data_IF_825502469280
#
_entry.id   IF_825502469280
#
_cell.length_a   1.000
_cell.length_b   1.000
_cell.length_c   1.000
_cell.angle_alpha   90.00
_cell.angle_beta   90.00
_cell.angle_gamma   90.00
#
_symmetry.space_group_name_H-M   'P 1'
#
loop_
_entity.id
_entity.type
_entity.pdbx_description
1 polymer ?
#
# COMPACT_ATOMS: atom_id res chain seq x y z
N UNK A 1 -6.16 -82.05 -18.96
CA UNK A 1 -5.42 -80.78 -20.17
C UNK A 1 -6.75 -79.54 -20.82
N UNK A 2 -7.67 -80.10 -21.63
CA UNK A 2 -8.81 -79.13 -22.06
C UNK A 2 -8.92 -78.24 -21.37
N UNK A 3 -9.42 -78.81 -19.83
CA UNK A 3 -10.08 -77.84 -18.61
C UNK A 3 -9.40 -76.45 -18.20
N UNK A 4 -8.14 -76.73 -18.19
CA UNK A 4 -7.03 -75.88 -17.55
C UNK A 4 -7.05 -74.62 -18.76
N UNK A 5 -6.91 -75.04 -20.06
CA UNK A 5 -7.07 -74.45 -21.58
C UNK A 5 -8.40 -73.51 -21.40
N UNK A 6 -9.29 -73.88 -21.40
CA UNK A 6 -10.17 -73.27 -21.43
C UNK A 6 -10.47 -72.62 -20.19
N UNK A 7 -9.95 -73.01 -18.90
CA UNK A 7 -10.13 -71.64 -18.09
C UNK A 7 -9.29 -70.43 -18.22
N UNK A 8 -7.69 -70.91 -18.98
CA UNK A 8 -6.87 -69.95 -18.91
C UNK A 8 -7.56 -68.81 -20.14
N UNK A 9 -8.06 -69.39 -21.37
CA UNK A 9 -8.61 -68.19 -22.40
C UNK A 9 -9.51 -67.60 -21.84
N UNK A 10 -10.64 -68.15 -20.68
CA UNK A 10 -12.08 -67.53 -20.39
C UNK A 10 -11.30 -66.53 -19.66
N UNK A 11 -10.56 -66.66 -18.62
CA UNK A 11 -9.00 -65.92 -18.10
C UNK A 11 -8.35 -64.64 -18.69
N UNK A 12 -8.26 -64.93 -19.95
CA UNK A 12 -7.36 -63.73 -20.85
C UNK A 12 -8.83 -63.12 -21.25
N UNK A 13 -10.04 -63.69 -21.44
CA UNK A 13 -11.17 -62.39 -22.67
C UNK A 13 -11.48 -62.14 -21.35
N UNK A 14 -11.37 -62.21 -19.82
CA UNK A 14 -11.91 -61.58 -18.78
C UNK A 14 -11.07 -60.40 -18.74
N UNK A 15 -9.76 -60.40 -18.82
CA UNK A 15 -8.91 -59.37 -18.69
C UNK A 15 -8.48 -58.85 -19.87
N UNK A 16 -9.20 -58.89 -21.00
CA UNK A 16 -8.71 -58.06 -22.00
C UNK A 16 -10.14 -57.32 -22.06
N UNK A 17 -11.32 -57.97 -21.30
CA UNK A 17 -12.51 -56.96 -21.64
C UNK A 17 -12.49 -55.71 -20.40
N UNK A 18 -11.79 -56.11 -18.86
CA UNK A 18 -11.24 -54.94 -17.77
C UNK A 18 -10.45 -54.59 -18.39
N UNK A 19 -9.45 -54.05 -19.21
CA UNK A 19 -8.38 -53.22 -19.92
C UNK A 19 -9.29 -52.64 -21.04
N UNK A 20 -10.25 -53.05 -21.75
CA UNK A 20 -10.97 -52.06 -22.56
C UNK A 20 -11.59 -50.93 -21.55
N UNK A 21 -12.27 -51.28 -20.72
CA UNK A 21 -13.30 -50.76 -19.98
C UNK A 21 -12.57 -49.94 -19.05
N UNK A 22 -11.59 -50.18 -18.52
CA UNK A 22 -10.46 -49.48 -17.72
C UNK A 22 -9.87 -48.25 -18.60
N UNK A 23 -9.48 -48.45 -19.77
CA UNK A 23 -9.16 -47.52 -20.81
C UNK A 23 -10.48 -46.31 -20.96
N UNK A 24 -11.63 -47.06 -21.59
CA UNK A 24 -12.58 -46.18 -21.56
C UNK A 24 -13.08 -45.07 -21.07
N UNK A 25 -12.62 -45.65 -19.79
CA UNK A 25 -13.32 -44.75 -18.59
C UNK A 25 -12.09 -43.84 -18.34
N UNK A 26 -10.81 -44.26 -18.33
CA UNK A 26 -9.80 -42.93 -18.38
C UNK A 26 -10.15 -42.32 -19.41
N UNK A 27 -10.01 -42.69 -20.83
CA UNK A 27 -10.01 -41.75 -22.08
C UNK A 27 -11.24 -40.33 -21.33
N UNK A 28 -12.68 -41.03 -21.20
CA UNK A 28 -13.58 -40.23 -20.92
C UNK A 28 -13.38 -39.04 -19.20
N UNK A 29 -12.77 -39.33 -18.55
CA UNK A 29 -12.29 -38.89 -17.54
C UNK A 29 -11.23 -37.66 -18.13
N UNK A 30 -10.09 -37.88 -18.76
CA UNK A 30 -8.97 -37.01 -18.94
C UNK A 30 -10.31 -36.08 -20.25
N UNK A 31 -11.16 -36.45 -20.88
CA UNK A 31 -12.45 -35.19 -21.94
C UNK A 31 -12.52 -34.50 -20.84
N UNK A 32 -13.31 -35.18 -20.20
CA UNK A 32 -14.06 -34.26 -18.54
C UNK A 32 -13.14 -32.80 -18.04
N UNK A 33 -11.80 -33.47 -17.85
CA UNK A 33 -11.05 -32.68 -17.11
C UNK A 33 -10.70 -31.60 -18.62
N UNK A 34 -10.18 -31.75 -19.70
CA UNK A 34 -9.89 -31.15 -20.68
C UNK A 34 -11.14 -30.17 -21.07
N UNK A 35 -11.94 -30.30 -20.41
CA UNK A 35 -13.57 -29.55 -21.22
C UNK A 35 -13.48 -28.65 -19.89
N UNK A 36 -13.24 -28.66 -18.60
CA UNK A 36 -13.15 -28.09 -17.58
C UNK A 36 -12.17 -27.05 -17.66
N UNK A 37 -10.72 -27.58 -17.90
CA UNK A 37 -9.58 -26.47 -18.49
C UNK A 37 -9.87 -25.57 -19.58
N UNK A 38 -10.71 -26.24 -20.40
CA UNK A 38 -11.12 -24.92 -21.51
C UNK A 38 -12.14 -24.14 -21.21
N UNK A 39 -13.00 -24.42 -20.26
CA UNK A 39 -14.07 -23.62 -19.74
C UNK A 39 -13.26 -22.87 -18.84
N UNK A 40 -12.56 -23.09 -17.60
CA UNK A 40 -11.47 -22.12 -17.14
C UNK A 40 -10.71 -21.10 -18.03
N UNK A 41 -10.22 -21.43 -19.12
CA UNK A 41 -9.54 -20.66 -19.83
C UNK A 41 -10.17 -19.43 -20.18
N UNK A 42 -11.96 -20.12 -20.39
CA UNK A 42 -12.34 -18.82 -20.89
C UNK A 42 -13.13 -17.91 -20.03
N UNK A 43 -12.51 -18.30 -18.83
CA UNK A 43 -12.80 -16.91 -17.79
C UNK A 43 -14.11 -18.21 -17.14
N UNK A 44 -14.38 -19.16 -16.87
CA UNK A 44 -15.36 -19.53 -15.80
C UNK A 44 -14.35 -20.15 -14.70
N UNK A 45 -13.61 -19.65 -13.86
CA UNK A 45 -12.85 -20.54 -13.11
C UNK A 45 -13.49 -20.80 -11.64
N UNK A 46 -15.20 -21.26 -11.91
CA UNK A 46 -15.91 -21.63 -10.48
C UNK A 46 -15.99 -23.08 -10.91
N UNK A 47 -15.48 -23.72 -12.18
CA UNK A 47 -16.06 -25.15 -12.24
C UNK A 47 -14.59 -25.77 -12.05
N UNK A 48 -14.93 -26.90 -11.61
CA UNK A 48 -13.93 -28.47 -10.71
C UNK A 48 -13.83 -29.68 -11.53
N UNK A 49 -13.14 -29.93 -11.46
CA UNK A 49 -13.19 -31.46 -11.80
C UNK A 49 -13.55 -32.54 -10.62
N UNK A 50 -14.57 -33.21 -10.90
CA UNK A 50 -15.28 -33.91 -9.78
C UNK A 50 -14.36 -35.25 -10.36
N UNK A 51 -13.61 -35.98 -9.16
CA UNK A 51 -13.17 -37.55 -9.41
C UNK A 51 -13.58 -37.75 -8.39
N UNK A 52 -13.98 -39.24 -8.16
CA UNK A 52 -13.90 -40.11 -6.75
C UNK A 52 -13.04 -40.51 -6.76
N UNK A 53 -12.41 -40.84 -5.18
CA UNK A 53 -11.18 -41.27 -4.76
C UNK A 53 -10.53 -42.38 -5.16
N UNK A 54 -11.36 -43.68 -5.89
CA UNK A 54 -11.01 -44.70 -6.29
C UNK A 54 -10.56 -44.54 -7.59
N UNK A 55 -10.42 -43.34 -8.23
CA UNK A 55 -9.97 -43.42 -9.46
C UNK A 55 -8.42 -43.16 -10.00
N UNK A 56 -8.43 -43.50 -10.79
CA UNK A 56 -6.91 -43.25 -11.44
C UNK A 56 -6.61 -42.07 -11.48
N UNK A 57 -7.26 -41.21 -12.04
CA UNK A 57 -7.27 -39.88 -12.78
C UNK A 57 -7.63 -38.98 -10.81
N UNK A 58 -7.49 -39.41 -10.12
CA UNK A 58 -7.88 -38.85 -8.85
C UNK A 58 -6.80 -37.88 -8.49
N UNK A 59 -5.63 -38.27 -8.18
CA UNK A 59 -4.61 -37.86 -7.92
C UNK A 59 -4.51 -36.30 -8.67
N UNK A 60 -4.51 -36.28 -10.05
CA UNK A 60 -4.50 -35.66 -11.12
C UNK A 60 -5.47 -34.51 -11.71
N UNK A 61 -6.69 -35.07 -10.71
CA UNK A 61 -8.10 -34.39 -10.48
C UNK A 61 -7.81 -32.99 -9.38
N UNK A 62 -7.18 -33.49 -8.32
CA UNK A 62 -6.61 -33.01 -6.78
C UNK A 62 -6.15 -31.62 -7.51
N UNK A 63 -4.43 -31.89 -7.85
CA UNK A 63 -3.40 -31.12 -8.62
C UNK A 63 -3.71 -30.22 -9.60
N UNK A 64 -4.71 -30.35 -10.52
CA UNK A 64 -5.33 -29.84 -11.58
C UNK A 64 -6.52 -28.47 -10.92
N UNK A 65 -7.12 -28.79 -10.02
CA UNK A 65 -7.96 -28.28 -9.36
C UNK A 65 -7.18 -27.20 -8.24
N UNK A 66 -5.93 -27.44 -7.45
CA UNK A 66 -4.87 -26.79 -6.91
C UNK A 66 -4.80 -25.54 -7.62
N UNK A 67 -4.25 -26.01 -8.61
CA UNK A 67 -3.70 -25.16 -9.77
C UNK A 67 -4.48 -24.23 -10.10
N UNK A 68 -6.29 -24.49 -10.25
CA UNK A 68 -7.07 -23.51 -10.93
C UNK A 68 -7.30 -22.66 -9.73
N UNK A 69 -7.42 -23.27 -8.50
CA UNK A 69 -7.86 -22.14 -7.79
C UNK A 69 -6.53 -21.06 -7.06
N UNK A 70 -5.22 -21.82 -7.26
CA UNK A 70 -4.39 -20.78 -7.00
C UNK A 70 -4.25 -19.46 -8.31
N UNK A 71 -4.73 -20.17 -9.86
CA UNK A 71 -4.59 -19.02 -10.43
C UNK A 71 -5.10 -18.44 -10.38
N UNK A 72 -6.77 -19.02 -10.06
CA UNK A 72 -8.11 -17.66 -9.88
C UNK A 72 -7.41 -16.59 -8.56
N UNK A 73 -7.31 -17.17 -7.38
CA UNK A 73 -6.72 -16.04 -6.60
C UNK A 73 -5.08 -15.11 -7.00
N UNK A 74 -5.02 -15.61 -7.97
CA UNK A 74 -3.76 -14.67 -7.83
C UNK A 74 -4.28 -13.21 -9.70
N UNK A 75 -5.27 -14.20 -10.35
CA UNK A 75 -6.10 -13.24 -11.51
C UNK A 75 -7.20 -12.25 -10.62
N UNK A 76 -7.97 -12.71 -9.36
CA UNK A 76 -8.49 -11.71 -8.74
C UNK A 76 -7.52 -10.33 -7.87
N UNK A 77 -6.60 -10.99 -7.50
CA UNK A 77 -5.60 -10.02 -6.69
C UNK A 77 -5.32 -8.85 -7.82
N UNK A 78 -5.50 -9.15 -9.30
CA UNK A 78 -4.17 -8.57 -10.53
C UNK A 78 -5.70 -7.73 -10.35
N UNK A 79 -6.62 -8.30 -11.13
CA UNK A 79 -8.01 -7.38 -11.20
C UNK A 79 -8.25 -6.56 -10.25
N UNK A 80 -8.08 -6.66 -8.81
CA UNK A 80 -8.14 -5.88 -7.76
C UNK A 80 -7.28 -4.72 -7.83
N UNK A 81 -5.87 -4.94 -8.38
CA UNK A 81 -4.57 -3.75 -8.40
C UNK A 81 -5.07 -3.09 -9.53
N UNK A 82 -5.76 -4.09 -10.74
CA UNK A 82 -5.65 -2.78 -12.11
C UNK A 82 -6.71 -1.98 -11.63
N UNK A 83 -7.99 -2.13 -10.83
CA UNK A 83 -9.03 -1.53 -10.34
C UNK A 83 -8.81 -0.66 -9.89
N UNK A 84 -7.97 -1.00 -8.22
CA UNK A 84 -7.55 0.31 -7.65
C UNK A 84 -6.32 0.98 -7.97
N UNK A 85 -5.61 0.58 -9.25
CA UNK A 85 -4.71 1.88 -9.84
C UNK A 85 -5.54 2.58 -10.92
N UNK A 86 -6.58 2.08 -11.54
CA UNK A 86 -7.60 2.90 -12.20
C UNK A 86 -8.56 3.93 -11.69
N UNK A 87 -9.01 3.62 -10.33
CA UNK A 87 -9.43 4.29 -9.69
C UNK A 87 -8.77 5.36 -8.79
N UNK A 88 -7.36 5.29 -8.40
CA UNK A 88 -6.32 5.98 -8.15
C UNK A 88 -5.93 6.83 -9.17
N UNK A 89 -5.47 6.62 -10.59
CA UNK A 89 -5.90 7.17 -11.52
C UNK A 89 -6.76 8.51 -12.38
N UNK A 90 -7.87 8.20 -11.83
CA UNK A 90 -9.23 9.05 -12.15
C UNK A 90 -9.27 10.44 -10.89
N UNK A 91 -9.44 9.81 -9.83
CA UNK A 91 -8.81 10.66 -8.35
C UNK A 91 -8.04 11.46 -8.18
N UNK A 92 -6.76 10.79 -8.88
CA UNK A 92 -5.56 11.81 -8.98
C UNK A 92 -5.69 13.15 -10.03
N UNK A 93 -6.31 12.75 -11.85
CA UNK A 93 -6.75 13.46 -12.68
C UNK A 93 -7.44 14.34 -12.27
N UNK A 94 -8.59 14.47 -11.24
CA UNK A 94 -9.55 15.49 -10.86
C UNK A 94 -8.77 16.49 -9.66
N UNK A 95 -7.90 15.39 -8.24
CA UNK A 95 -7.09 16.65 -7.48
C UNK A 95 -5.76 17.18 -8.05
N UNK A 96 -5.37 16.72 -9.64
CA UNK A 96 -4.20 18.14 -10.38
C UNK A 96 -5.44 19.07 -10.72
N UNK A 97 -6.11 18.67 -11.15
CA UNK A 97 -7.20 19.33 -12.23
C UNK A 97 -7.94 20.75 -11.58
N UNK A 98 -8.17 20.53 -10.33
CA UNK A 98 -8.81 21.39 -9.61
C UNK A 98 -7.90 22.66 -9.25
N UNK A 99 -6.90 22.30 -8.07
CA UNK A 99 -6.16 23.69 -7.94
C UNK A 99 -5.64 24.07 -9.30
N UNK A 100 -5.07 23.64 -10.38
CA UNK A 100 -4.62 23.75 -11.36
C UNK A 100 -5.80 25.00 -12.53
N UNK A 101 -7.03 24.61 -12.54
CA UNK A 101 -7.81 25.59 -13.06
C UNK A 101 -7.98 26.82 -12.27
N UNK A 102 -8.02 26.65 -10.62
CA UNK A 102 -7.73 27.99 -9.77
C UNK A 102 -6.93 28.52 -10.10
N UNK A 103 -5.54 28.39 -10.07
CA UNK A 103 -4.44 28.66 -10.56
C UNK A 103 -4.46 29.79 -11.69
N UNK A 104 -5.17 28.86 -12.87
CA UNK A 104 -4.95 29.58 -14.13
C UNK A 104 -6.39 30.73 -14.03
N UNK A 105 -7.45 30.49 -13.30
CA UNK A 105 -8.41 31.78 -13.19
C UNK A 105 -8.09 33.07 -12.15
N UNK A 106 -6.58 32.52 -11.42
CA UNK A 106 -6.43 33.84 -10.48
C UNK A 106 -5.57 34.39 -11.55
N UNK A 107 -4.65 34.05 -11.89
CA UNK A 107 -3.79 34.67 -13.18
C UNK A 107 -4.19 34.98 -14.47
N UNK A 108 -5.56 34.52 -14.63
CA UNK A 108 -6.20 35.08 -15.92
C UNK A 108 -6.81 36.73 -15.51
N UNK A 109 -7.59 36.11 -14.27
CA UNK A 109 -8.28 37.85 -13.60
C UNK A 109 -7.03 38.85 -13.70
N UNK A 110 -6.10 38.49 -13.20
CA UNK A 110 -4.92 39.50 -13.13
C UNK A 110 -4.36 39.91 -14.20
N UNK A 111 -4.49 39.39 -15.41
CA UNK A 111 -3.70 39.39 -16.71
C UNK A 111 -4.63 40.07 -17.71
N UNK A 112 -6.15 40.17 -17.48
CA UNK A 112 -7.08 40.54 -18.00
C UNK A 112 -7.45 41.87 -17.61
N UNK A 113 -6.89 42.16 -16.25
CA UNK A 113 -6.89 43.71 -15.62
C UNK A 113 -8.54 43.73 -14.84
N UNK A 114 -9.14 42.26 -14.69
CA UNK A 114 -10.46 42.22 -13.85
C UNK A 114 -10.05 42.76 -11.97
N UNK A 115 -9.21 42.14 -12.05
CA UNK A 115 -8.76 43.02 -10.83
C UNK A 115 -7.16 44.07 -10.92
N UNK A 116 -7.08 44.98 -9.89
CA UNK A 116 -6.18 46.29 -9.98
C UNK A 116 -5.52 46.27 -8.42
N UNK A 117 -4.55 47.20 -8.15
CA UNK A 117 -4.05 47.46 -7.15
C UNK A 117 -3.63 46.75 -6.22
N UNK A 118 -3.72 46.11 -5.04
CA UNK A 118 -3.82 45.53 -4.10
C UNK A 118 -4.03 43.85 -4.51
N UNK A 119 -5.39 43.93 -5.00
CA UNK A 119 -6.36 42.56 -5.59
C UNK A 119 -5.54 41.91 -6.25
N UNK A 120 -4.42 42.59 -7.56
CA UNK A 120 -4.15 41.93 -8.40
C UNK A 120 -2.96 41.44 -8.03
N UNK A 121 -1.99 42.31 -6.41
CA UNK A 121 -1.24 41.25 -6.17
C UNK A 121 -1.48 40.35 -4.86
N UNK A 122 -2.30 40.09 -4.39
CA UNK A 122 -3.29 39.31 -3.81
C UNK A 122 -3.40 37.52 -4.35
N UNK A 123 -4.05 38.23 -5.65
CA UNK A 123 -4.38 37.12 -6.61
C UNK A 123 -3.15 36.75 -7.20
N UNK A 124 -2.32 37.36 -7.37
CA UNK A 124 -0.92 36.27 -7.74
C UNK A 124 -0.08 36.01 -6.97
N UNK A 125 -0.39 36.40 -5.23
CA UNK A 125 0.40 35.58 -4.74
C UNK A 125 -0.48 34.62 -4.16
N UNK A 126 -1.42 34.61 -4.34
CA UNK A 126 -2.70 33.19 -4.04
C UNK A 126 -2.69 32.11 -5.30
N UNK A 127 -2.34 32.65 -6.46
CA UNK A 127 -2.27 31.77 -7.96
C UNK A 127 -0.41 31.32 -7.61
N UNK A 128 0.62 31.62 -6.67
CA UNK A 128 2.22 31.36 -6.08
C UNK A 128 1.65 30.40 -5.10
N UNK A 129 0.82 30.46 -4.60
CA UNK A 129 0.62 29.29 -3.43
C UNK A 129 0.43 28.26 -3.51
N UNK A 130 -0.87 28.46 -4.57
CA UNK A 130 -1.41 27.15 -5.50
C UNK A 130 -0.33 26.30 -6.25
N UNK A 131 0.25 27.17 -7.02
CA UNK A 131 1.32 26.43 -8.06
C UNK A 131 2.19 25.39 -6.82
N UNK A 132 2.36 26.17 -5.91
CA UNK A 132 3.70 25.43 -4.83
C UNK A 132 2.75 24.10 -4.27
N UNK A 133 1.57 24.23 -3.79
CA UNK A 133 0.52 23.35 -3.46
C UNK A 133 0.76 22.31 -4.33
N UNK A 134 0.26 22.45 -5.75
CA UNK A 134 -0.10 21.19 -6.59
C UNK A 134 1.38 20.78 -7.03
N UNK A 135 2.24 21.48 -6.77
CA UNK A 135 4.17 20.78 -6.99
C UNK A 135 4.24 20.07 -6.17
N UNK A 136 4.14 20.14 -4.48
CA UNK A 136 3.86 18.83 -3.47
C UNK A 136 3.36 17.93 -3.50
N UNK A 137 1.97 18.12 -4.18
CA UNK A 137 1.01 17.23 -4.64
C UNK A 137 1.45 16.18 -5.71
N UNK A 138 2.07 16.77 -6.36
CA UNK A 138 3.34 16.01 -8.12
C UNK A 138 4.17 15.57 -7.28
N UNK A 139 4.80 16.03 -6.62
CA UNK A 139 6.17 15.34 -5.56
C UNK A 139 5.55 14.45 -5.22
N UNK A 140 4.68 14.15 -3.91
CA UNK A 140 3.97 12.99 -3.73
C UNK A 140 3.46 11.99 -4.24
N UNK A 141 2.94 12.45 -5.60
CA UNK A 141 2.26 11.19 -6.67
C UNK A 141 3.61 10.82 -7.10
N UNK A 142 4.94 11.10 -7.74
CA UNK A 142 6.02 10.71 -8.11
C UNK A 142 6.62 9.88 -7.25
N UNK A 143 6.58 10.02 -5.95
CA UNK A 143 7.28 9.35 -5.18
C UNK A 143 5.99 8.33 -5.19
N UNK A 144 4.94 7.91 -5.34
CA UNK A 144 3.95 6.74 -4.76
C UNK A 144 4.38 6.08 -6.16
N UNK A 145 4.41 6.51 -7.33
CA UNK A 145 4.44 5.84 -8.13
C UNK A 145 5.94 5.01 -8.17
N UNK A 146 7.23 5.77 -8.23
CA UNK A 146 8.17 5.20 -7.98
C UNK A 146 8.54 3.78 -6.75
N UNK A 147 7.50 4.07 -5.41
CA UNK A 147 7.77 3.33 -4.63
C UNK A 147 6.79 1.86 -5.00
N UNK A 148 5.90 2.20 -5.50
CA UNK A 148 4.94 1.05 -6.98
C UNK A 148 5.41 0.37 -7.52
N UNK A 149 6.73 0.89 -8.28
CA UNK A 149 7.75 0.33 -9.48
C UNK A 149 7.94 -1.04 -9.09
N UNK A 150 8.41 -1.51 -9.79
CA UNK A 150 9.96 -2.89 -9.39
C UNK A 150 10.95 -1.90 -9.72
N UNK A 151 11.35 -1.02 -10.02
CA UNK A 151 12.40 0.15 -9.81
C UNK A 151 13.23 0.60 -8.27
N UNK A 152 11.98 0.37 -7.63
CA UNK A 152 12.47 1.23 -6.41
C UNK A 152 13.22 0.25 -5.96
N UNK A 153 14.56 0.16 -5.62
CA UNK A 153 15.16 -0.08 -4.65
C UNK A 153 15.85 0.55 -3.33
N UNK A 154 15.96 0.33 -2.11
CA UNK A 154 16.17 0.50 -1.23
C UNK A 154 17.54 0.73 -1.18
N UNK A 155 18.22 1.92 -0.63
CA UNK A 155 19.82 1.78 -0.53
C UNK A 155 19.88 1.47 0.89
N UNK A 156 19.61 0.15 1.96
CA UNK A 156 19.71 0.31 3.26
C UNK A 156 21.48 0.57 3.28
N UNK A 157 21.72 0.82 4.13
CA UNK A 157 22.87 1.25 4.81
C UNK A 157 23.36 1.30 6.40
N UNK A 158 24.21 1.04 7.42
CA UNK A 158 24.21 1.68 8.79
C UNK A 158 24.29 2.98 9.26
N UNK A 159 23.26 3.39 9.59
CA UNK A 159 22.75 4.91 10.07
C UNK A 159 23.02 5.58 11.32
N UNK A 160 23.29 5.97 11.62
CA UNK A 160 23.00 7.08 13.37
C UNK A 160 21.63 7.53 13.28
N UNK A 161 20.99 6.53 13.66
CA UNK A 161 19.62 7.60 13.62
C UNK A 161 19.42 8.39 14.40
N UNK A 162 19.81 8.98 15.59
CA UNK A 162 19.71 10.10 16.43
C UNK A 162 19.75 11.60 16.20
N UNK A 163 21.41 11.41 14.79
CA UNK A 163 21.57 12.35 14.73
C UNK A 163 21.01 12.70 13.00
N UNK A 164 20.73 11.45 12.38
CA UNK A 164 19.99 11.87 10.86
C UNK A 164 18.29 12.72 11.29
N UNK A 165 17.84 12.30 12.67
CA UNK A 165 16.52 12.41 13.14
C UNK A 165 16.82 13.84 13.54
N UNK A 166 17.55 14.04 14.17
CA UNK A 166 18.10 15.98 14.65
C UNK A 166 18.28 16.90 13.54
N UNK A 167 18.93 15.99 12.74
CA UNK A 167 19.30 16.63 11.24
C UNK A 167 17.82 17.44 10.64
N UNK A 168 16.77 16.26 10.26
CA UNK A 168 15.72 16.42 10.03
C UNK A 168 14.56 17.64 10.68
N UNK A 169 14.49 17.40 12.23
CA UNK A 169 14.28 18.70 12.81
C UNK A 169 14.31 19.93 13.24
N UNK A 170 15.94 20.29 12.67
CA UNK A 170 16.62 21.57 12.52
C UNK A 170 15.73 22.48 11.63
N UNK A 171 15.25 21.42 10.13
CA UNK A 171 14.34 22.35 9.41
C UNK A 171 12.80 22.50 9.39
N UNK A 172 12.27 21.67 10.73
CA UNK A 172 11.04 21.95 11.14
C UNK A 172 10.83 22.93 12.26
N UNK A 173 11.64 23.27 13.05
CA UNK A 173 12.20 24.43 13.82
C UNK A 173 11.21 25.51 13.98
N UNK A 174 11.90 26.30 12.67
CA UNK A 174 11.15 27.22 12.53
C UNK A 174 9.74 27.57 12.02
N UNK A 175 9.56 26.23 11.76
CA UNK A 175 7.91 26.04 11.32
C UNK A 175 7.14 25.97 11.86
N UNK A 176 7.45 25.22 13.12
CA UNK A 176 6.98 25.22 14.47
C UNK A 176 6.66 26.51 14.81
N UNK A 177 7.65 27.14 14.96
CA UNK A 177 7.70 28.44 15.86
C UNK A 177 6.61 29.74 14.63
N UNK A 178 7.21 29.48 13.37
CA UNK A 178 6.00 30.05 12.52
C UNK A 178 4.49 29.68 13.12
N UNK A 179 4.37 28.66 13.40
CA UNK A 179 2.86 27.88 13.35
C UNK A 179 2.19 28.38 14.87
N UNK A 180 3.32 28.37 15.97
CA UNK A 180 3.27 28.98 17.31
C UNK A 180 2.62 27.73 17.91
N UNK A 181 3.21 26.59 16.97
CA UNK A 181 3.47 24.65 18.01
C UNK A 181 4.50 24.68 18.71
N UNK A 182 4.15 24.01 20.21
CA UNK A 182 4.95 24.02 20.88
C UNK A 182 5.65 22.53 20.47
N UNK A 183 6.82 22.28 20.98
CA UNK A 183 7.48 21.37 20.78
C UNK A 183 8.40 20.48 21.73
N UNK A 184 8.42 19.36 21.84
CA UNK A 184 9.03 18.31 22.73
C UNK A 184 9.48 17.53 22.40
N UNK A 185 10.88 17.51 22.49
CA UNK A 185 11.60 16.56 21.56
C UNK A 185 13.08 16.09 22.57
N UNK A 186 12.72 14.86 22.60
CA UNK A 186 14.11 13.95 23.34
C UNK A 186 15.04 13.10 22.19
N UNK A 187 15.70 13.49 22.27
CA UNK A 187 16.60 12.58 21.37
C UNK A 187 17.91 12.17 21.94
N UNK A 188 18.36 10.84 22.75
CA UNK A 188 19.38 10.71 22.82
C UNK A 188 20.89 10.99 22.54
N UNK A 189 21.69 11.14 23.39
CA UNK A 189 23.34 11.69 23.05
C UNK A 189 23.97 10.51 22.03
N UNK A 190 23.72 9.24 22.51
CA UNK A 190 24.17 8.02 22.59
C UNK A 190 23.95 7.99 21.16
N UNK A 191 25.18 7.41 20.48
CA UNK A 191 24.38 6.68 18.89
C UNK A 191 23.48 5.82 18.87
N UNK A 192 22.60 5.65 18.03
CA UNK A 192 21.54 4.75 17.53
C UNK A 192 21.71 4.66 16.31
N UNK A 193 22.70 2.82 16.22
CA UNK A 193 22.67 2.56 15.09
C UNK A 193 21.58 1.83 14.45
N UNK A 194 20.72 1.82 12.94
CA UNK A 194 20.10 0.98 12.65
C UNK A 194 20.37 1.04 10.90
N UNK A 195 19.87 -0.60 10.55
CA UNK A 195 20.33 -0.21 8.76
C UNK A 195 18.85 0.43 8.47
N UNK A 196 19.15 0.93 7.91
CA UNK A 196 17.69 1.99 6.55
C UNK A 196 18.22 2.32 5.49
N UNK A 197 17.00 3.03 4.42
CA UNK A 197 17.83 3.77 3.57
C UNK A 197 17.36 5.55 4.14
N UNK A 198 18.22 6.44 3.86
CA UNK A 198 18.26 7.89 4.77
C UNK A 198 17.56 8.87 4.59
N UNK A 199 17.18 8.28 2.36
CA UNK A 199 15.80 9.14 1.92
C UNK A 199 14.47 8.70 2.37
N UNK A 200 14.49 7.71 2.38
CA UNK A 200 12.91 6.98 3.08
C UNK A 200 12.50 7.33 4.35
N UNK A 201 13.97 6.99 5.35
CA UNK A 201 13.40 7.77 6.02
C UNK A 201 13.24 9.21 6.51
N UNK A 202 13.92 9.89 6.50
CA UNK A 202 13.71 11.10 6.13
C UNK A 202 12.21 11.78 5.87
N UNK A 203 11.95 10.99 5.06
CA UNK A 203 10.68 11.15 4.19
C UNK A 203 9.54 10.57 4.71
N UNK A 204 9.48 9.57 5.73
CA UNK A 204 8.78 8.68 6.72
C UNK A 204 8.41 10.11 7.78
N UNK A 205 9.65 11.12 8.28
CA UNK A 205 9.86 11.70 9.46
C UNK A 205 8.87 13.05 9.08
N UNK A 206 9.49 13.43 7.50
CA UNK A 206 8.59 14.98 7.11
C UNK A 206 6.97 14.61 6.76
N UNK A 207 7.10 13.13 6.37
CA UNK A 207 5.27 13.01 5.87
C UNK A 207 4.34 13.20 7.63
N UNK A 208 4.88 12.41 8.67
CA UNK A 208 4.54 12.36 9.72
C UNK A 208 4.19 14.10 10.33
N UNK A 209 5.54 14.71 10.89
CA UNK A 209 5.11 15.82 11.07
C UNK A 209 4.35 17.13 10.30
N UNK A 210 4.71 16.97 8.92
CA UNK A 210 3.72 17.24 7.90
C UNK A 210 1.93 17.12 8.33
N UNK A 211 1.79 15.99 8.61
CA UNK A 211 0.40 15.69 8.89
C UNK A 211 -0.31 16.30 10.32
N UNK A 212 0.81 16.51 11.35
CA UNK A 212 0.39 17.24 12.56
C UNK A 212 0.59 18.85 12.11
N UNK A 213 1.00 19.39 11.14
CA UNK A 213 1.08 20.77 10.96
C UNK A 213 -0.24 20.68 10.25
N UNK A 214 -0.95 19.82 9.05
CA UNK A 214 -1.43 20.30 8.09
C UNK A 214 -2.87 20.01 8.92
N UNK A 215 -3.01 18.52 9.66
CA UNK A 215 -4.49 17.91 9.54
C UNK A 215 -5.07 18.54 10.97
N UNK A 216 -3.45 18.32 12.02
CA UNK A 216 -3.93 17.81 13.62
C UNK A 216 -4.83 19.12 14.30
N UNK A 217 -4.54 20.37 13.86
CA UNK A 217 -4.62 21.22 14.56
C UNK A 217 -3.97 21.70 16.09
N UNK A 218 -3.36 20.66 16.20
CA UNK A 218 -2.36 20.58 17.42
C UNK A 218 -1.69 22.21 17.60
N UNK A 219 -1.33 22.36 18.98
CA UNK A 219 -0.86 23.31 19.98
C UNK A 219 0.72 22.87 20.15
N UNK A 220 0.56 21.30 20.28
CA UNK A 220 1.86 20.79 20.74
C UNK A 220 2.27 19.37 19.75
N UNK A 221 3.41 19.15 19.94
CA UNK A 221 4.12 18.22 19.00
C UNK A 221 5.15 17.29 20.28
N UNK A 222 5.11 16.29 20.34
CA UNK A 222 6.21 15.45 20.86
C UNK A 222 6.70 14.35 19.95
N UNK A 223 8.32 14.49 20.22
CA UNK A 223 9.00 13.68 19.60
C UNK A 223 10.00 13.10 19.94
N UNK A 224 9.92 11.52 20.45
CA UNK A 224 11.34 11.13 21.25
C UNK A 224 11.82 10.10 20.47
N UNK A 225 12.92 9.84 20.12
CA UNK A 225 13.68 8.84 19.70
C UNK A 225 14.68 7.60 21.31
N UNK A 226 14.38 6.41 21.28
CA UNK A 226 14.55 5.69 22.03
C UNK A 226 15.32 4.27 21.46
N UNK A 227 16.04 3.99 22.65
CA UNK A 227 16.47 2.36 22.30
C UNK A 227 16.17 1.84 23.03
N UNK A 228 15.26 0.76 22.83
CA UNK A 228 14.28 -0.26 23.83
C UNK A 228 14.63 -1.95 23.39
N UNK A 229 15.61 -2.20 24.31
CA UNK A 229 15.99 -3.65 24.06
C UNK A 229 16.30 -4.14 22.48
N UNK A 230 15.75 -4.71 21.33
CA UNK A 230 16.60 -4.65 20.09
C UNK A 230 16.14 -3.81 19.27
N UNK A 231 15.31 -2.83 19.13
CA UNK A 231 14.54 -2.08 18.17
C UNK A 231 14.85 -0.68 18.58
N UNK A 232 15.19 0.44 17.61
CA UNK A 232 14.88 1.78 18.11
C UNK A 232 13.58 1.58 17.98
N UNK A 233 12.93 3.00 18.78
CA UNK A 233 11.19 3.32 18.49
C UNK A 233 11.61 5.02 18.21
N UNK A 234 10.93 5.39 17.28
CA UNK A 234 10.15 6.78 16.92
C UNK A 234 9.12 7.05 17.53
N UNK A 235 8.26 7.78 18.50
CA UNK A 235 7.70 8.56 18.87
C UNK A 235 7.28 9.60 18.45
N UNK A 236 6.24 10.00 17.45
CA UNK A 236 5.62 11.28 17.08
C UNK A 236 4.31 11.13 17.59
N UNK A 237 3.67 12.58 18.53
CA UNK A 237 2.65 12.24 19.11
C UNK A 237 1.81 14.13 18.80
N UNK A 238 0.75 14.11 18.64
CA UNK A 238 0.69 15.17 18.57
C UNK A 238 -1.32 15.53 19.61
N UNK A 239 -1.38 16.96 19.95
CA UNK A 239 -2.57 16.98 21.00
C UNK A 239 -4.03 17.14 20.45
N UNK A 240 -3.91 17.23 18.74
CA UNK A 240 -4.52 18.06 18.20
C UNK A 240 -6.64 16.98 18.26
N UNK A 241 -6.95 17.21 17.20
CA UNK A 241 -8.36 16.78 17.01
C UNK A 241 -8.46 14.94 16.85
N UNK A 242 -6.82 14.65 16.79
CA UNK A 242 -7.56 13.04 17.01
C UNK A 242 -8.46 12.19 15.50
N UNK A 243 -8.56 11.06 15.87
CA UNK A 243 -8.68 10.39 14.91
C UNK A 243 -10.32 9.22 15.11
N UNK A 244 -11.27 9.01 14.53
CA UNK A 244 -12.05 7.96 14.59
C UNK A 244 -11.82 6.68 14.99
N UNK A 245 -12.18 6.31 15.86
CA UNK A 245 -11.94 4.83 15.95
C UNK A 245 -12.03 3.62 14.75
N UNK A 246 -13.46 4.37 13.53
CA UNK A 246 -13.79 3.43 12.27
C UNK A 246 -12.30 4.12 11.35
N UNK A 247 -11.85 5.19 11.58
CA UNK A 247 -11.43 5.16 10.54
C UNK A 247 -9.84 5.23 10.93
N UNK A 248 -9.37 4.80 11.80
CA UNK A 248 -7.79 4.27 12.58
C UNK A 248 -7.01 3.03 11.44
N UNK A 249 -8.95 2.24 11.14
CA UNK A 249 -8.49 0.98 10.29
C UNK A 249 -8.11 1.23 8.73
N UNK A 250 -8.36 2.35 8.43
CA UNK A 250 -8.59 2.79 6.79
C UNK A 250 -7.27 4.17 6.90
N UNK A 251 -6.71 4.84 7.80
CA UNK A 251 -5.80 5.24 7.62
C UNK A 251 -4.40 5.28 7.01
N UNK A 252 -4.16 4.15 6.37
CA UNK A 252 -2.67 3.60 5.87
C UNK A 252 -3.23 3.32 4.15
N UNK A 253 -4.79 3.60 3.90
CA UNK A 253 -5.20 3.14 2.93
C UNK A 253 -4.90 4.47 2.08
N UNK A 254 -4.72 3.63 0.59
CA UNK A 254 -4.29 4.71 -0.58
C UNK A 254 -5.30 5.86 -0.14
N UNK A 255 -5.36 7.01 -0.86
CA UNK A 255 -6.29 8.05 -0.89
C UNK A 255 -7.35 8.08 0.10
N UNK A 256 -7.16 7.23 1.56
CA UNK A 256 -8.10 7.59 2.26
C UNK A 256 -8.02 8.85 2.71
N UNK A 257 -8.88 9.73 3.07
CA UNK A 257 -9.19 10.96 3.84
C UNK A 257 -10.34 10.85 4.69
N UNK A 258 -10.57 11.23 5.96
CA UNK A 258 -11.27 11.11 7.30
C UNK A 258 -12.22 12.49 6.56
N UNK A 259 -13.70 12.09 6.45
CA UNK A 259 -14.87 12.80 6.34
C UNK A 259 -14.46 13.92 6.73
N UNK A 260 -14.37 14.30 8.10
CA UNK A 260 -13.94 15.73 8.59
C UNK A 260 -13.16 16.15 7.74
N UNK A 261 -12.34 15.89 7.28
CA UNK A 261 -10.92 16.62 6.54
C UNK A 261 -10.86 16.71 5.21
N UNK A 262 -12.56 16.85 4.44
CA UNK A 262 -12.44 17.43 3.17
C UNK A 262 -11.92 19.02 2.72
N UNK A 263 -11.11 19.02 3.72
CA UNK A 263 -10.41 20.28 3.76
C UNK A 263 -9.42 20.29 2.30
N UNK A 264 -9.66 20.80 1.02
CA UNK A 264 -8.61 20.74 0.05
C UNK A 264 -6.99 20.55 0.11
N UNK A 265 -6.51 20.05 1.09
CA UNK A 265 -5.41 20.13 1.69
C UNK A 265 -5.10 18.15 1.78
N UNK A 266 -4.24 17.63 1.41
CA UNK A 266 -3.20 16.63 1.11
C UNK A 266 -4.03 15.57 0.20
N UNK A 267 -3.07 14.80 0.04
CA UNK A 267 -3.42 13.60 -1.29
C UNK A 267 -3.96 12.61 -0.66
N UNK A 268 -4.02 12.41 0.53
CA UNK A 268 -4.25 10.79 0.85
C UNK A 268 -3.31 9.89 0.64
N UNK A 269 -1.79 10.23 0.68
CA UNK A 269 -0.74 9.15 0.07
C UNK A 269 0.25 9.26 1.19
N UNK A 270 0.63 10.24 1.97
CA UNK A 270 1.24 10.23 3.09
C UNK A 270 1.48 9.38 3.65
N UNK A 271 0.52 8.98 4.24
CA UNK A 271 0.21 7.64 5.83
C UNK A 271 0.48 6.28 4.71
N UNK A 272 0.14 6.06 3.41
CA UNK A 272 -0.02 4.85 2.67
C UNK A 272 2.00 4.74 2.21
N UNK A 273 2.54 6.21 2.15
CA UNK A 273 3.31 6.01 1.86
C UNK A 273 4.36 5.74 3.01
N UNK A 274 4.19 6.26 3.80
CA UNK A 274 5.17 5.81 5.56
C UNK A 274 4.78 4.57 5.86
N UNK A 275 3.56 4.16 6.00
CA UNK A 275 3.38 2.46 5.89
C UNK A 275 4.11 1.23 5.12
N UNK A 276 4.32 1.66 4.00
CA UNK A 276 5.04 1.31 2.73
C UNK A 276 6.46 1.31 3.14
N UNK A 277 7.14 2.42 3.31
CA UNK A 277 8.51 2.29 3.37
C UNK A 277 9.22 1.94 4.81
N UNK A 278 8.21 2.04 6.06
CA UNK A 278 8.48 1.10 7.30
C UNK A 278 8.55 -0.06 7.34
N UNK A 279 7.38 -0.74 6.13
CA UNK A 279 7.62 -2.10 6.03
C UNK A 279 8.59 -2.65 4.54
N UNK A 280 9.44 -1.75 3.85
CA UNK A 280 10.22 -2.44 3.16
C UNK A 280 11.52 -1.93 3.69
N UNK A 281 11.51 -1.69 4.76
CA UNK A 281 13.17 -1.11 5.63
C UNK A 281 13.13 -2.34 6.61
N UNK A 282 11.91 -3.02 7.39
CA UNK A 282 11.82 -4.17 8.12
C UNK A 282 11.26 -3.49 9.05
N UNK A 283 11.06 -2.53 8.96
CA UNK A 283 10.53 -2.53 10.60
C UNK A 283 8.44 -1.98 10.70
N UNK A 284 7.96 -1.30 11.63
CA UNK A 284 6.83 -1.71 11.67
C UNK A 284 6.24 -0.01 12.43
N UNK A 285 4.78 -0.02 12.01
CA UNK A 285 4.35 1.55 12.57
C UNK A 285 3.03 1.03 13.06
N UNK A 286 2.87 1.33 14.34
CA UNK A 286 1.39 1.55 14.96
C UNK A 286 1.04 3.43 15.25
N UNK A 287 -0.60 3.16 15.58
CA UNK A 287 -1.03 4.44 16.34
C UNK A 287 -2.23 4.15 16.62
N UNK A 288 -2.24 5.11 17.87
CA UNK A 288 -3.25 5.54 18.71
C UNK A 288 -3.67 6.85 19.24
N UNK A 289 -5.07 6.96 18.54
CA UNK A 289 -5.33 8.23 18.38
C UNK A 289 -6.74 8.04 19.08
N UNK A 290 -7.32 9.24 19.63
CA UNK A 290 -8.75 9.33 20.32
C UNK A 290 -9.54 10.91 19.92
N UNK A 291 -10.22 10.73 19.46
CA UNK A 291 -10.86 12.15 19.22
C UNK A 291 -10.57 13.43 20.61
N UNK A 292 -10.45 14.39 19.78
CA UNK A 292 -10.03 15.63 21.10
C UNK A 292 -8.94 15.04 21.70
N UNK A 293 -8.19 14.00 21.50
CA UNK A 293 -6.56 14.05 22.53
C UNK A 293 -5.69 13.95 21.38
N UNK A 294 -5.88 13.99 20.17
CA UNK A 294 -4.32 13.69 19.88
C UNK A 294 -4.22 12.62 18.87
N UNK A 295 -3.24 12.22 18.61
CA UNK A 295 -2.61 11.33 17.68
C UNK A 295 -1.30 10.75 18.26
N UNK A 296 -1.28 9.68 18.22
CA UNK A 296 0.24 8.74 18.15
C UNK A 296 0.70 8.22 17.43
N UNK A 297 2.30 8.19 16.92
CA UNK A 297 2.33 7.23 15.69
C UNK A 297 3.82 6.50 16.70
N UNK A 298 3.67 5.82 16.59
CA UNK A 298 5.04 4.66 17.23
C UNK A 298 5.73 4.12 15.83
N UNK A 299 6.92 4.22 15.60
CA UNK A 299 7.67 3.44 14.60
C UNK A 299 8.95 2.16 15.19
N UNK A 300 9.00 1.59 15.06
CA UNK A 300 10.09 0.61 15.30
C UNK A 300 10.92 0.04 14.24
N UNK A 301 12.41 0.07 14.45
CA UNK A 301 13.36 -0.30 13.47
C UNK A 301 14.14 -1.00 14.23
N UNK A 302 14.75 -2.60 13.72
CA UNK A 302 15.78 -3.67 14.03
C UNK A 302 16.59 -2.37 14.53
N UNK A 303 17.53 -2.50 15.55
CA UNK A 303 18.98 -2.22 15.80
C UNK A 303 20.13 -3.07 15.01
N UNK A 304 21.13 -2.27 14.71
CA UNK A 304 22.22 -3.14 14.02
C UNK A 304 22.81 -3.62 15.52
N UNK A 305 22.62 -4.98 15.22
CA UNK A 305 23.72 -5.92 15.82
C UNK A 305 25.04 -6.33 15.79
#
# INVERSE_FOLDING_TARGET
MEIIVFLSIVIAVVAVLTSIVLVRRVKKQIAEMTDVLVDVKNGNGNRRILSATNELTAPLAYEINEIVVAYESRLSTVRQTEETNRQLMTSLSHDVRTPLTTLIGYLDAAHKGLVTGKDRDDYIETARRKAHDLKEYIDVLFDWFKLNSNEFALEIQSVEAAELTRNILIDWIPIFEDKQVEYDIDIPEQPVRVKLDMDSYMRIVNNLIQNVIAHSHADKIKIVLSKKENNMELLLADNGVGIEKDDLKHIFERLYKCDKGRSEKGSGLGLSIVHQLVEKMGGSITVESFPGKGTEFMLLFPLEI
#
